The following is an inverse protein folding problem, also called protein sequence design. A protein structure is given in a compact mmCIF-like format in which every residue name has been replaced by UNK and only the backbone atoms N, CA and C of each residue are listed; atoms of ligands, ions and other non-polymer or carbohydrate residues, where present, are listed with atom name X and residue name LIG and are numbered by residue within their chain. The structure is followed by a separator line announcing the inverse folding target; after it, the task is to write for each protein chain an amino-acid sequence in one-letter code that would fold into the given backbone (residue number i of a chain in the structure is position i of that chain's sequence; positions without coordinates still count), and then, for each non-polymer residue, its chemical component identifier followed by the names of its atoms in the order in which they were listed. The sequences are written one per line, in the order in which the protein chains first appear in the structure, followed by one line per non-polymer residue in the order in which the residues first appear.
data_IF_681505357049
#
_entry.id   IF_681505357049
#
_cell.length_a   1.000
_cell.length_b   1.000
_cell.length_c   1.000
_cell.angle_alpha   90.00
_cell.angle_beta   90.00
_cell.angle_gamma   90.00
#
_symmetry.space_group_name_H-M   'P 1'
#
loop_
_entity.id
_entity.type
_entity.pdbx_description
1 polymer ?
#
# COMPACT_ATOMS: atom_id res chain seq x y z
N UNK A 1 2.61 -2.39 10.87
CA UNK A 1 3.37 -1.16 9.88
C UNK A 1 5.01 -1.46 9.97
N UNK A 2 5.73 -1.64 8.49
CA UNK A 2 6.92 -1.36 8.51
C UNK A 2 7.45 -0.28 7.76
N UNK A 3 9.01 0.41 8.72
CA UNK A 3 9.61 1.97 7.98
C UNK A 3 10.76 1.42 7.68
N UNK A 4 10.79 1.93 6.23
CA UNK A 4 12.49 1.66 5.35
C UNK A 4 13.36 2.96 5.53
N UNK A 5 14.25 3.00 5.89
CA UNK A 5 14.86 4.18 5.48
C UNK A 5 16.21 4.02 4.26
N UNK A 6 16.33 4.94 3.11
CA UNK A 6 17.43 4.92 2.39
C UNK A 6 18.36 5.17 2.54
N UNK A 7 19.89 4.87 1.71
CA UNK A 7 20.89 5.85 2.71
C UNK A 7 21.13 7.93 1.99
N UNK A 8 19.74 7.72 1.13
CA UNK A 8 19.03 9.35 1.10
C UNK A 8 18.58 9.91 2.37
N UNK A 9 17.95 9.50 2.97
CA UNK A 9 17.35 9.69 4.16
C UNK A 9 15.72 9.57 4.04
N UNK A 10 15.71 8.99 2.82
CA UNK A 10 14.04 8.74 2.41
C UNK A 10 13.14 8.23 2.94
N UNK A 11 11.93 7.67 3.49
CA UNK A 11 11.13 7.14 4.41
C UNK A 11 10.06 6.32 3.46
N UNK A 12 10.40 5.02 3.03
CA UNK A 12 8.92 4.09 2.71
C UNK A 12 8.47 3.66 3.79
N UNK A 13 7.39 3.61 4.08
CA UNK A 13 5.81 2.72 4.88
C UNK A 13 5.33 2.14 4.07
N UNK A 14 5.54 0.49 4.86
CA UNK A 14 4.65 -0.67 4.24
C UNK A 14 3.37 -0.79 5.89
N UNK A 15 2.44 -0.91 5.36
CA UNK A 15 1.22 -0.85 6.27
C UNK A 15 0.70 -2.59 5.84
N UNK A 16 0.53 -3.31 6.58
CA UNK A 16 -0.02 -4.88 6.08
C UNK A 16 -1.50 -4.61 7.36
N UNK A 17 -2.56 -6.24 6.61
CA UNK A 17 -3.32 -6.14 7.88
C UNK A 17 -2.84 -7.32 8.50
N UNK A 18 -3.81 -8.26 9.41
CA UNK A 18 -3.90 -8.78 10.51
C UNK A 18 -3.52 -10.19 9.51
N UNK A 19 -3.69 -10.40 8.52
CA UNK A 19 -2.97 -11.43 7.27
C UNK A 19 -2.11 -11.56 6.75
N UNK A 20 -1.00 -10.57 7.15
CA UNK A 20 0.19 -10.11 6.78
C UNK A 20 0.18 -9.83 5.13
N UNK A 21 -1.59 -9.15 4.73
CA UNK A 21 -1.22 -8.71 3.34
C UNK A 21 -0.73 -7.18 3.41
N UNK A 22 -0.58 -6.57 2.44
CA UNK A 22 -0.08 -5.03 2.16
C UNK A 22 -1.18 -4.56 1.53
N UNK A 23 -1.89 -3.45 2.73
CA UNK A 23 -2.78 -2.64 2.64
C UNK A 23 -2.69 -1.38 2.11
N UNK A 24 -1.02 -0.48 2.53
CA UNK A 24 -0.53 0.65 2.00
C UNK A 24 0.47 0.79 1.88
N UNK A 25 1.43 1.82 1.10
CA UNK A 25 2.38 2.17 0.85
C UNK A 25 2.93 3.42 0.87
N UNK A 26 3.35 3.76 1.93
CA UNK A 26 3.64 5.73 1.60
C UNK A 26 5.25 5.69 1.08
N UNK A 27 5.46 6.35 0.29
CA UNK A 27 6.39 6.96 -0.61
C UNK A 27 6.82 7.90 -0.05
N UNK A 28 8.01 7.63 -0.07
CA UNK A 28 8.89 9.53 -0.19
C UNK A 28 8.59 10.46 -1.18
N UNK A 29 7.76 11.34 -0.33
CA UNK A 29 7.30 12.63 -1.22
C UNK A 29 5.96 13.01 -0.84
N UNK A 30 5.46 11.69 -0.19
CA UNK A 30 3.75 11.75 0.63
C UNK A 30 2.79 11.45 -0.42
N UNK A 31 3.62 10.75 -1.21
CA UNK A 31 2.74 9.31 -2.46
C UNK A 31 2.15 8.37 -1.57
N UNK A 32 0.87 7.97 -1.46
CA UNK A 32 0.32 6.68 -1.31
C UNK A 32 -0.52 6.00 -2.28
N UNK A 33 0.38 4.79 -2.27
CA UNK A 33 -0.44 3.39 -2.92
C UNK A 33 -1.59 2.28 -1.75
N UNK A 34 -2.63 1.81 -2.30
CA UNK A 34 -3.40 1.59 -1.21
C UNK A 34 -4.46 0.38 -1.84
N UNK A 35 -4.23 -0.70 -0.86
CA UNK A 35 -5.18 -2.07 -1.82
C UNK A 35 -6.04 -2.82 -1.03
N UNK A 36 -6.91 -3.40 -1.33
CA UNK A 36 -8.12 -4.28 -0.66
C UNK A 36 -8.20 -5.43 -1.04
N UNK A 37 -8.26 -5.91 0.14
CA UNK A 37 -8.44 -7.76 -0.57
C UNK A 37 -10.04 -8.23 -0.02
N UNK A 38 -10.28 -9.22 -0.62
CA UNK A 38 -11.41 -9.89 0.60
C UNK A 38 -11.25 -10.79 1.46
N UNK A 39 -12.21 -11.79 1.98
CA UNK A 39 -12.17 -12.81 2.47
C UNK A 39 -11.27 -14.15 2.08
N UNK A 40 -11.14 -14.09 0.67
CA UNK A 40 -10.67 -15.23 0.27
C UNK A 40 -9.10 -15.02 -0.02
N UNK A 41 -8.22 -14.05 0.15
CA UNK A 41 -6.77 -13.42 0.01
C UNK A 41 -6.58 -12.49 -1.00
N UNK A 42 -8.21 -12.46 -2.24
CA UNK A 42 -7.96 -11.71 -3.58
C UNK A 42 -8.02 -10.49 -3.44
N UNK A 43 -7.07 -9.98 -4.04
CA UNK A 43 -7.28 -8.31 -3.99
C UNK A 43 -8.30 -7.35 -4.96
N UNK A 44 -9.21 -7.15 -4.10
CA UNK A 44 -10.48 -6.05 -5.14
C UNK A 44 -9.90 -5.10 -5.75
N UNK A 45 -9.69 -4.41 -5.07
CA UNK A 45 -8.50 -3.01 -5.48
C UNK A 45 -7.38 -2.55 -4.79
N UNK A 46 -6.90 -1.46 -5.90
CA UNK A 46 -5.92 -0.81 -5.54
C UNK A 46 -6.33 0.40 -6.13
N UNK A 47 -5.94 1.65 -5.05
CA UNK A 47 -5.55 3.17 -5.24
C UNK A 47 -4.40 3.54 -5.73
N UNK A 48 -3.76 4.20 -6.80
CA UNK A 48 -2.79 4.68 -6.51
C UNK A 48 -2.36 6.29 -6.15
N UNK A 49 -1.12 6.61 -6.47
CA UNK A 49 -1.06 7.81 -5.92
C UNK A 49 -1.58 8.81 -6.56
N UNK A 50 -2.32 8.70 -7.64
CA UNK A 50 -3.60 9.77 -8.51
C UNK A 50 -4.41 9.89 -8.05
N UNK A 51 -4.75 9.36 -6.82
CA UNK A 51 -6.16 8.86 -6.56
C UNK A 51 -6.92 7.75 -7.52
N UNK A 52 -6.20 7.45 -8.89
CA UNK A 52 -7.01 6.55 -9.33
C UNK A 52 -6.73 5.02 -9.00
N UNK A 53 -8.14 4.61 -9.00
CA UNK A 53 -8.78 3.03 -8.63
C UNK A 53 -9.29 2.17 -9.57
N UNK A 54 -8.34 0.94 -9.31
CA UNK A 54 -8.42 0.18 -10.06
C UNK A 54 -9.04 -0.82 -9.29
N UNK A 55 -10.47 -2.02 -9.79
CA UNK A 55 -10.80 -2.60 -9.33
C UNK A 55 -10.91 -4.12 -9.96
N UNK A 56 -11.03 -5.53 -9.53
CA UNK A 56 -11.18 -6.54 -9.95
C UNK A 56 -12.89 -6.81 -9.83
N UNK A 57 -13.69 -7.08 -10.82
CA UNK A 57 -14.85 -7.68 -10.67
C UNK A 57 -15.44 -8.67 -10.55
#
# INVERSE_FOLDING_TARGET
MITQTDELGRVTTNTYDTAGRLIKVGRPGGDTDSYTYDTQGERISHTNALNRRETTD
#
